data_IF_349520533754
#
_entry.id   IF_349520533754
#
_cell.length_a   1.000
_cell.length_b   1.000
_cell.length_c   1.000
_cell.angle_alpha   90.00
_cell.angle_beta   90.00
_cell.angle_gamma   90.00
#
_symmetry.space_group_name_H-M   'P 1'
#
loop_
_entity.id
_entity.type
_entity.pdbx_description
1 polymer ?
#
# COMPACT_ATOMS: atom_id res chain seq x y z
N UNK A 1 17.05 -12.17 -3.98
CA UNK A 1 16.64 -11.12 -4.17
C UNK A 1 17.43 -10.29 -4.83
N UNK A 2 18.93 -10.70 -5.12
CA UNK A 2 19.74 -9.82 -6.38
C UNK A 2 19.12 -9.87 -7.48
N UNK A 3 18.46 -10.65 -7.95
CA UNK A 3 18.02 -10.63 -9.19
C UNK A 3 16.79 -9.63 -9.57
N UNK A 4 16.49 -9.26 -8.45
CA UNK A 4 15.38 -8.17 -8.99
C UNK A 4 15.98 -7.05 -9.70
N UNK A 5 17.16 -6.49 -9.87
CA UNK A 5 17.77 -5.60 -10.74
C UNK A 5 17.12 -5.31 -11.98
N UNK A 6 16.16 -5.96 -12.56
CA UNK A 6 15.67 -5.85 -13.84
C UNK A 6 14.24 -6.42 -13.53
N UNK A 7 13.58 -6.53 -12.78
CA UNK A 7 12.42 -7.11 -12.61
C UNK A 7 11.40 -6.61 -13.51
N UNK A 8 10.42 -7.25 -13.89
CA UNK A 8 8.97 -6.50 -14.88
C UNK A 8 9.23 -7.14 -16.51
N UNK A 9 9.58 -6.21 -17.71
CA UNK A 9 9.80 -6.98 -18.53
C UNK A 9 11.02 -7.50 -19.13
N UNK A 10 11.78 -7.54 -18.92
CA UNK A 10 12.96 -8.47 -18.78
C UNK A 10 12.95 -9.86 -18.56
N UNK A 11 11.98 -10.31 -17.48
CA UNK A 11 11.66 -11.36 -16.93
C UNK A 11 10.03 -11.53 -17.93
N UNK A 12 10.43 -11.76 -19.06
CA UNK A 12 8.99 -12.28 -19.37
C UNK A 12 7.74 -11.84 -19.49
N UNK A 13 7.49 -10.61 -18.60
CA UNK A 13 6.24 -10.02 -18.36
C UNK A 13 5.92 -9.11 -19.41
N UNK A 14 4.48 -8.63 -19.28
CA UNK A 14 4.01 -7.52 -20.50
C UNK A 14 4.51 -6.81 -19.91
N UNK A 15 4.44 -5.23 -20.70
CA UNK A 15 5.02 -4.45 -21.18
C UNK A 15 4.40 -3.57 -19.81
N UNK A 16 4.85 -2.65 -18.53
CA UNK A 16 4.69 -1.87 -17.67
C UNK A 16 3.29 -1.29 -17.72
N UNK A 17 2.81 -0.71 -18.86
CA UNK A 17 1.74 0.39 -18.91
C UNK A 17 0.57 -0.72 -19.38
N UNK A 18 0.48 -1.99 -19.22
CA UNK A 18 -0.66 -2.60 -19.80
C UNK A 18 -0.78 -3.61 -17.99
N UNK A 19 0.19 -3.60 -17.34
CA UNK A 19 0.09 -4.62 -16.17
C UNK A 19 -1.00 -3.63 -15.04
N UNK A 20 -2.04 -4.33 -14.46
CA UNK A 20 -1.89 -4.34 -13.25
C UNK A 20 -1.27 -5.54 -12.25
N UNK A 21 -0.47 -5.25 -11.37
CA UNK A 21 -0.02 -5.94 -10.38
C UNK A 21 -0.21 -5.91 -9.06
N UNK A 22 0.01 -7.42 -8.56
CA UNK A 22 -0.43 -7.77 -6.88
C UNK A 22 0.29 -8.54 -6.46
N UNK A 23 0.34 -8.80 -5.08
CA UNK A 23 0.99 -10.25 -4.21
C UNK A 23 0.46 -11.43 -4.69
N UNK A 24 -1.10 -10.79 -3.69
CA UNK A 24 -2.05 -11.64 -3.99
C UNK A 24 -3.09 -11.40 -4.10
N UNK A 25 -4.55 -12.11 -4.74
CA UNK A 25 -5.83 -11.92 -4.74
C UNK A 25 -6.90 -12.64 -3.98
N UNK A 26 -7.83 -12.37 -3.97
CA UNK A 26 -8.79 -13.35 -3.54
C UNK A 26 -9.22 -14.66 -3.96
N UNK A 27 -8.77 -14.92 -4.76
CA UNK A 27 -8.53 -16.21 -5.46
C UNK A 27 -7.57 -16.86 -4.92
N UNK A 28 -6.01 -16.54 -5.41
CA UNK A 28 -4.81 -17.22 -5.10
C UNK A 28 -4.09 -17.35 -3.71
N UNK A 29 -5.00 -15.92 -2.84
CA UNK A 29 -4.85 -16.35 -1.14
C UNK A 29 -5.62 -17.51 -0.73
N UNK A 30 -6.36 -18.37 -1.00
CA UNK A 30 -6.62 -19.60 -0.73
C UNK A 30 -6.40 -20.61 -1.48
N UNK A 31 -5.03 -20.04 -2.29
CA UNK A 31 -4.87 -21.29 -3.31
C UNK A 31 -5.63 -21.81 -4.25
N UNK A 32 -6.49 -20.90 -4.58
CA UNK A 32 -7.67 -21.06 -6.03
C UNK A 32 -6.66 -20.46 -7.11
N UNK A 33 -7.02 -21.07 -8.16
CA UNK A 33 -6.27 -20.39 -9.01
C UNK A 33 -4.78 -20.72 -9.95
N UNK A 34 -4.38 -19.86 -10.41
CA UNK A 34 -2.87 -19.75 -10.90
C UNK A 34 -1.53 -19.85 -9.63
N UNK A 35 -0.53 -19.92 -10.76
CA UNK A 35 0.48 -19.51 -9.50
C UNK A 35 1.27 -20.22 -7.81
N UNK A 36 0.13 -20.92 -7.35
CA UNK A 36 0.42 -21.89 -6.40
C UNK A 36 0.29 -21.12 -5.29
N UNK A 37 1.07 -21.50 -4.23
CA UNK A 37 1.33 -21.04 -3.25
C UNK A 37 2.07 -19.63 -3.27
N UNK A 38 1.03 -18.66 -3.08
CA UNK A 38 1.45 -17.13 -2.92
C UNK A 38 1.36 -16.68 -1.32
N UNK A 39 2.53 -15.18 -1.66
CA UNK A 39 2.38 -14.63 0.20
C UNK A 39 1.32 -14.52 0.54
N UNK A 40 0.34 -14.13 1.73
CA UNK A 40 -0.36 -13.79 2.08
C UNK A 40 -0.10 -13.00 3.24
N UNK A 41 -1.44 -12.69 3.96
CA UNK A 41 -1.18 -11.44 5.46
C UNK A 41 -0.98 -12.87 5.98
N UNK A 42 -1.10 -14.24 6.03
CA UNK A 42 -1.00 -15.46 6.79
C UNK A 42 0.59 -15.67 6.96
N UNK A 43 1.32 -15.03 6.37
CA UNK A 43 2.56 -15.15 6.01
C UNK A 43 3.17 -13.29 6.15
N UNK A 44 2.54 -12.70 7.56
CA UNK A 44 2.74 -11.08 7.30
C UNK A 44 4.23 -10.35 7.25
N UNK A 45 5.60 -11.13 7.41
CA UNK A 45 6.48 -10.54 7.39
C UNK A 45 7.10 -10.71 6.26
N UNK A 46 7.15 -11.46 5.33
CA UNK A 46 7.49 -11.71 3.69
C UNK A 46 6.14 -10.97 2.92
N UNK A 47 4.84 -11.18 3.89
CA UNK A 47 3.92 -10.69 2.89
C UNK A 47 4.62 -8.69 3.03
N UNK A 48 4.41 -8.06 4.13
CA UNK A 48 4.71 -6.39 4.11
C UNK A 48 6.05 -6.38 3.19
N UNK A 49 6.97 -7.21 2.86
CA UNK A 49 8.50 -6.88 2.09
C UNK A 49 8.21 -7.21 1.30
N UNK A 50 7.54 -7.91 0.71
CA UNK A 50 7.29 -8.25 -0.72
C UNK A 50 5.88 -7.24 -1.49
N UNK A 51 5.33 -6.55 -0.44
CA UNK A 51 4.62 -5.39 -0.85
C UNK A 51 5.20 -4.11 -0.75
N UNK A 52 6.14 -3.79 0.01
CA UNK A 52 6.87 -2.85 -0.19
C UNK A 52 8.05 -3.23 -1.45
N UNK A 53 8.50 -3.90 -1.89
CA UNK A 53 9.17 -3.85 -3.11
C UNK A 53 8.17 -3.74 -3.84
N UNK A 54 7.26 -4.12 -4.20
CA UNK A 54 6.07 -4.07 -4.98
C UNK A 54 5.54 -2.63 -5.19
N UNK A 55 5.49 -1.78 -4.14
CA UNK A 55 5.62 -0.58 -4.55
C UNK A 55 6.48 0.43 -4.51
N UNK A 56 7.47 0.14 -4.14
CA UNK A 56 8.94 1.05 -4.27
C UNK A 56 9.46 1.03 -5.79
N UNK A 57 8.84 -0.65 -6.75
CA UNK A 57 9.47 -0.79 -7.85
C UNK A 57 8.56 -0.28 -9.07
N UNK A 58 9.03 0.61 -10.09
CA UNK A 58 8.38 1.39 -10.69
C UNK A 58 7.67 0.48 -11.94
N UNK A 59 7.16 -0.92 -11.93
CA UNK A 59 6.64 -1.34 -13.01
C UNK A 59 4.81 -1.87 -13.02
N UNK A 60 4.17 -2.09 -13.76
CA UNK A 60 2.82 -1.58 -13.14
C UNK A 60 1.65 -0.68 -12.57
N UNK A 61 0.67 -1.17 -12.45
CA UNK A 61 -0.19 -0.35 -11.28
C UNK A 61 -0.51 -1.30 -10.05
N UNK A 62 -0.05 -0.67 -9.13
CA UNK A 62 -0.04 -1.38 -8.14
C UNK A 62 -0.97 -1.71 -7.50
N UNK A 63 -1.67 -3.07 -7.36
CA UNK A 63 -3.29 -3.35 -6.31
C UNK A 63 -2.78 -4.02 -4.71
N UNK A 64 -3.12 -3.33 -3.89
CA UNK A 64 -3.32 -4.03 -2.51
C UNK A 64 -4.45 -4.61 -2.21
N UNK A 65 -3.79 -6.00 -1.64
CA UNK A 65 -5.20 -7.09 -1.20
C UNK A 65 -5.49 -5.97 0.51
N UNK A 66 -6.77 -6.04 0.50
CA UNK A 66 -7.57 -6.05 2.15
C UNK A 66 -8.64 -7.02 2.07
N UNK A 67 -8.13 -8.11 3.06
CA UNK A 67 -8.46 -9.74 3.41
C UNK A 67 -9.13 -8.95 4.87
N UNK A 68 -10.22 -10.46 4.70
CA UNK A 68 -10.99 -11.41 6.24
C UNK A 68 -10.27 -11.94 6.66
N UNK A 69 -10.04 -12.43 7.63
CA UNK A 69 -9.88 -13.53 8.33
C UNK A 69 -10.93 -15.04 8.28
N UNK A 70 -10.64 -16.32 7.31
CA UNK A 70 -11.25 -17.67 7.01
C UNK A 70 -10.54 -18.74 8.16
N UNK A 71 -11.91 -19.79 8.23
CA UNK A 71 -10.80 -21.35 8.80
C UNK A 71 -9.64 -21.22 6.93
N UNK A 72 -8.49 -21.45 7.17
CA UNK A 72 -8.22 -22.13 6.31
C UNK A 72 -8.70 -23.56 5.61
N UNK A 73 -8.87 -24.05 6.07
CA UNK A 73 -9.66 -25.44 5.84
C UNK A 73 -10.44 -25.44 5.35
N UNK A 74 -11.42 -24.36 4.85
CA UNK A 74 -12.35 -23.77 4.57
C UNK A 74 -12.81 -23.07 3.32
N UNK A 75 -11.96 -22.91 2.38
CA UNK A 75 -11.43 -22.16 1.42
C UNK A 75 -12.66 -21.42 0.76
N UNK A 76 -14.28 -21.76 0.98
CA UNK A 76 -15.21 -21.30 0.37
C UNK A 76 -16.13 -20.59 1.95
N UNK A 77 -15.32 -20.39 2.59
CA UNK A 77 -15.73 -19.24 3.61
C UNK A 77 -15.94 -17.75 3.14
N UNK A 78 -17.32 -17.71 3.72
CA UNK A 78 -17.85 -16.32 3.10
C UNK A 78 -16.76 -15.23 4.54
N UNK A 79 -17.32 -13.77 3.85
CA UNK A 79 -16.51 -12.90 5.05
C UNK A 79 -17.37 -12.97 6.29
N UNK A 80 -16.62 -12.32 7.31
CA UNK A 80 -17.51 -11.98 8.64
C UNK A 80 -19.25 -11.36 8.23
N UNK A 81 -19.71 -11.94 8.99
CA UNK A 81 -21.58 -11.61 9.04
C UNK A 81 -22.23 -12.03 9.94
N UNK A 82 -23.20 -11.68 10.47
CA UNK A 82 -24.09 -12.07 11.45
C UNK A 82 -24.91 -12.41 11.77
N UNK A 83 -25.92 -13.38 12.39
CA UNK A 83 -26.23 -13.84 12.35
C UNK A 83 -27.67 -14.39 11.54
N UNK A 84 -27.63 -13.50 11.04
CA UNK A 84 -28.84 -12.94 9.73
C UNK A 84 -28.01 -13.01 8.45
N UNK A 85 -27.06 -13.59 8.16
CA UNK A 85 -25.99 -13.32 7.03
C UNK A 85 -25.76 -12.28 6.48
N UNK A 86 -26.20 -10.99 7.19
CA UNK A 86 -25.85 -9.87 6.82
C UNK A 86 -24.14 -9.80 6.97
N UNK A 87 -23.24 -9.25 6.00
CA UNK A 87 -21.81 -8.84 6.01
C UNK A 87 -21.83 -7.90 7.10
N UNK A 88 -20.32 -8.04 7.97
CA UNK A 88 -20.59 -7.26 9.44
C UNK A 88 -19.37 -5.91 8.96
N UNK A 89 -20.32 -5.13 9.51
CA UNK A 89 -19.09 -3.71 9.07
C UNK A 89 -17.83 -3.99 9.53
N UNK A 90 -17.51 -3.49 9.06
CA UNK A 90 -15.99 -2.93 9.43
C UNK A 90 -15.47 -2.09 10.11
N UNK A 91 -15.16 -2.62 11.76
CA UNK A 91 -15.33 -1.90 12.70
C UNK A 91 -13.55 -1.34 12.95
N UNK A 92 -13.27 0.28 13.44
CA UNK A 92 -11.41 0.17 13.82
C UNK A 92 -11.25 0.02 15.21
N UNK A 93 -10.30 -0.02 15.55
CA UNK A 93 -9.56 0.28 16.67
C UNK A 93 -8.33 1.01 16.51
N UNK A 94 -7.43 2.19 16.22
CA UNK A 94 -7.01 3.06 15.71
C UNK A 94 -6.32 2.48 14.49
N UNK A 95 -5.47 1.92 14.28
CA UNK A 95 -5.04 1.38 12.62
C UNK A 95 -5.32 0.06 12.52
N UNK A 96 -6.08 -0.30 13.44
CA UNK A 96 -5.92 -1.86 13.15
C UNK A 96 -7.79 -2.05 13.02
N UNK A 97 -8.13 -3.47 11.66
CA UNK A 97 -9.44 -3.23 12.01
C UNK A 97 -9.90 -4.61 13.00
N UNK A 98 -11.46 -4.54 13.20
CA UNK A 98 -11.75 -5.99 14.14
C UNK A 98 -12.79 -6.84 13.48
N UNK A 99 -13.48 -7.31 13.87
CA UNK A 99 -14.29 -8.15 13.63
C UNK A 99 -14.01 -9.37 12.32
N UNK A 100 -13.32 -10.01 12.64
CA UNK A 100 -12.38 -10.62 11.22
C UNK A 100 -11.96 -10.06 10.08
N UNK A 101 -12.00 -8.71 10.14
CA UNK A 101 -11.46 -7.97 9.34
C UNK A 101 -9.88 -7.86 8.97
N UNK A 102 -8.98 -8.08 8.65
CA UNK A 102 -7.17 -8.10 7.78
C UNK A 102 -7.05 -6.35 7.91
N UNK A 103 -7.89 -5.94 7.00
CA UNK A 103 -6.85 -4.42 6.74
C UNK A 103 -5.89 -4.45 6.16
N UNK A 104 -4.69 -4.96 5.47
CA UNK A 104 -3.32 -5.25 5.23
C UNK A 104 -3.27 -3.83 4.81
N UNK A 105 -3.89 -2.95 4.42
CA UNK A 105 -4.08 -1.44 3.66
C UNK A 105 -3.36 -0.86 5.08
N UNK A 106 -4.22 -1.01 6.12
CA UNK A 106 -3.93 -0.23 7.28
C UNK A 106 -2.78 -0.59 8.02
N UNK A 107 -1.59 -1.71 7.68
CA UNK A 107 -0.68 -1.76 8.27
C UNK A 107 0.79 -0.71 8.01
N UNK A 108 1.19 -0.32 9.03
CA UNK A 108 1.85 0.85 8.89
C UNK A 108 3.27 0.77 7.63
N UNK A 109 3.39 -0.35 7.41
CA UNK A 109 4.26 -0.58 6.72
C UNK A 109 3.92 -0.98 5.09
N UNK A 110 2.99 -0.81 4.94
CA UNK A 110 2.16 -1.04 3.93
C UNK A 110 1.80 0.14 3.55
N UNK A 111 0.57 0.49 4.41
CA UNK A 111 0.51 2.62 3.81
C UNK A 111 1.54 3.39 3.79
N UNK A 112 2.48 3.28 4.47
CA UNK A 112 3.60 4.06 4.51
C UNK A 112 3.99 4.00 2.94
N UNK A 113 4.48 2.77 2.35
CA UNK A 113 4.91 2.25 1.16
C UNK A 113 3.91 2.62 0.11
N UNK A 114 2.17 2.71 0.33
CA UNK A 114 2.08 3.89 -0.88
C UNK A 114 2.73 5.20 -0.54
N UNK A 115 2.26 5.72 0.52
CA UNK A 115 3.05 6.92 0.81
C UNK A 115 4.72 7.73 -0.11
N UNK A 116 5.40 6.37 0.01
CA UNK A 116 6.50 6.51 -0.46
C UNK A 116 6.32 6.04 -2.26
N UNK A 117 5.82 5.22 -2.64
CA UNK A 117 5.25 5.00 -3.74
C UNK A 117 4.71 6.52 -4.77
N UNK A 118 3.74 6.95 -3.91
CA UNK A 118 3.50 8.42 -4.37
C UNK A 118 4.80 9.51 -4.56
N UNK A 119 5.54 9.56 -3.28
CA UNK A 119 6.32 10.67 -3.28
C UNK A 119 7.29 9.90 -4.51
N UNK A 120 7.68 8.98 -4.63
CA UNK A 120 8.68 8.18 -5.69
C UNK A 120 8.03 8.66 -7.21
N UNK A 121 7.11 8.28 -7.87
CA UNK A 121 6.22 9.08 -8.43
C UNK A 121 6.83 8.37 -9.75
N UNK A 122 7.08 9.03 -10.77
CA UNK A 122 7.81 8.36 -12.07
C UNK A 122 9.47 8.31 -11.92
N UNK A 123 10.19 8.80 -10.81
CA UNK A 123 11.54 8.63 -10.45
C UNK A 123 12.08 7.54 -10.46
N UNK A 124 12.99 7.62 -11.96
CA UNK A 124 13.62 5.76 -12.35
C UNK A 124 14.38 5.48 -11.28
N UNK A 125 14.44 4.08 -10.76
CA UNK A 125 15.77 3.24 -10.21
C UNK A 125 17.06 3.57 -10.57
N UNK A 126 17.71 4.04 -9.57
CA UNK A 126 18.89 4.44 -9.05
C UNK A 126 19.86 3.60 -7.82
N UNK A 127 20.94 3.86 -7.83
CA UNK A 127 22.25 3.31 -6.80
C UNK A 127 21.64 2.11 -6.65
N UNK A 128 21.12 0.75 -7.21
CA UNK A 128 20.87 -0.53 -7.24
C UNK A 128 22.43 -0.89 -6.32
N UNK A 129 21.87 -1.57 -5.07
CA UNK A 129 23.11 -2.27 -4.67
C UNK A 129 22.16 -3.70 -4.05
N UNK A 130 23.13 -4.75 -4.26
CA UNK A 130 22.90 -6.01 -3.77
C UNK A 130 24.40 -6.41 -2.87
N UNK A 131 23.81 -7.04 -1.63
CA UNK A 131 24.89 -7.89 -1.02
C UNK A 131 25.40 -8.95 -1.18
N UNK A 132 24.97 -10.42 -0.51
CA UNK A 132 25.30 -11.14 -1.31
C UNK A 132 23.81 -11.91 -2.01
N UNK A 133 22.81 -13.04 -1.19
CA UNK A 133 21.58 -13.65 -2.48
C UNK A 133 20.39 -12.90 -1.99
N UNK A 134 20.37 -12.22 -0.74
CA UNK A 134 19.13 -11.87 -0.17
C UNK A 134 19.22 -10.15 0.66
N UNK A 135 20.56 -9.61 0.35
CA UNK A 135 20.22 -7.94 0.46
C UNK A 135 20.44 -7.32 -0.37
N UNK A 136 19.52 -6.44 -0.91
CA UNK A 136 19.23 -5.88 -1.83
C UNK A 136 19.00 -3.73 -1.13
N UNK A 137 19.42 -2.96 -2.02
CA UNK A 137 18.87 -1.81 -1.65
C UNK A 137 18.84 -0.76 -2.81
N UNK A 138 18.49 -0.07 -3.40
CA UNK A 138 17.47 1.24 -4.48
C UNK A 138 17.08 2.49 -3.64
N UNK A 139 17.48 3.20 -4.85
CA UNK A 139 16.46 4.49 -4.56
C UNK A 139 15.47 4.67 -6.33
N UNK A 140 14.59 5.50 -5.86
CA UNK A 140 14.15 6.17 -6.83
C UNK A 140 14.34 7.49 -6.71
N UNK A 141 14.90 7.65 -8.00
CA UNK A 141 15.73 8.69 -8.42
C UNK A 141 16.73 9.77 -6.61
N UNK A 142 15.64 11.12 -6.40
CA UNK A 142 16.55 11.71 -5.52
C UNK A 142 15.38 11.77 -4.69
N UNK A 143 14.14 11.04 -4.64
CA UNK A 143 13.12 11.27 -3.41
C UNK A 143 12.87 9.95 -2.78
N UNK A 144 13.25 8.80 -3.06
CA UNK A 144 13.21 8.09 -1.99
C UNK A 144 13.95 6.53 -2.17
N UNK A 145 14.26 5.82 -1.09
CA UNK A 145 15.01 5.01 -1.08
C UNK A 145 14.75 3.97 0.07
N UNK A 146 15.11 2.69 -0.83
CA UNK A 146 14.29 1.04 0.05
C UNK A 146 15.71 0.56 -0.01
N UNK A 147 15.63 -0.37 1.58
CA UNK A 147 16.81 -1.48 1.68
C UNK A 147 16.00 -2.53 2.45
N UNK A 148 15.86 -3.91 2.14
CA UNK A 148 15.03 -5.19 2.30
C UNK A 148 16.28 -6.22 2.92
N UNK A 149 16.40 -6.65 3.73
CA UNK A 149 17.19 -7.56 3.97
C UNK A 149 16.55 -9.53 4.73
N UNK A 150 16.59 -10.20 3.76
CA UNK A 150 16.62 -11.76 4.19
C UNK A 150 17.87 -12.65 4.19
N UNK A 151 18.74 -12.01 4.17
CA UNK A 151 20.02 -12.77 5.17
C UNK A 151 19.80 -13.23 6.04
N UNK A 152 21.04 -14.40 7.02
CA UNK A 152 20.78 -14.27 8.11
C UNK A 152 21.68 -13.51 8.87
N UNK A 153 22.47 -12.72 8.45
CA UNK A 153 23.20 -11.60 8.96
C UNK A 153 22.64 -9.92 8.45
N UNK A 154 22.79 -9.00 9.25
CA UNK A 154 22.47 -7.67 9.21
C UNK A 154 22.76 -6.87 8.04
N UNK A 155 22.19 -6.38 7.27
CA UNK A 155 23.01 -4.81 6.55
C UNK A 155 23.40 -4.04 7.52
N UNK A 156 25.01 -3.50 7.26
CA UNK A 156 25.59 -2.54 7.86
C UNK A 156 26.40 -2.00 7.07
N UNK A 157 25.75 -0.77 6.22
CA UNK A 157 26.43 -0.17 4.99
C UNK A 157 26.17 1.33 4.55
N UNK A 158 27.77 1.68 3.96
CA UNK A 158 27.33 2.94 4.00
C UNK A 158 26.99 3.09 2.04
N UNK A 159 26.00 3.05 2.20
CA UNK A 159 25.07 3.10 1.01
C UNK A 159 24.40 4.55 0.31
N UNK A 160 24.55 4.89 -1.32
CA UNK A 160 24.30 6.00 -2.15
C UNK A 160 23.00 5.65 -2.12
N UNK A 161 22.42 6.52 -0.85
CA UNK A 161 21.05 6.91 -1.55
C UNK A 161 20.19 7.71 -2.44
N UNK A 162 21.04 8.74 -2.85
CA UNK A 162 20.73 9.65 -3.88
C UNK A 162 20.21 10.83 -3.29
N UNK A 163 19.30 10.37 -1.98
CA UNK A 163 18.51 11.78 -1.18
C UNK A 163 19.37 12.91 -1.21
N UNK A 164 19.36 14.11 -0.92
CA UNK A 164 19.50 15.15 -0.21
C UNK A 164 19.84 15.49 1.25
N UNK A 165 20.96 15.99 1.79
CA UNK A 165 21.65 15.77 3.16
C UNK A 165 20.37 15.93 4.12
N UNK A 166 20.13 15.13 5.19
CA UNK A 166 19.37 15.48 5.46
C UNK A 166 18.76 14.31 6.76
N UNK A 167 18.08 14.49 7.32
CA UNK A 167 17.30 13.14 8.34
C UNK A 167 16.22 13.17 8.17
N UNK A 168 15.95 11.86 8.05
CA UNK A 168 15.15 11.09 7.54
C UNK A 168 14.20 9.80 8.80
N UNK A 169 12.86 10.06 8.96
CA UNK A 169 12.46 9.01 9.15
C UNK A 169 12.70 7.37 8.25
N UNK A 170 12.60 6.62 9.09
CA UNK A 170 12.55 5.28 8.66
C UNK A 170 10.82 4.84 8.77
N UNK A 171 10.03 5.27 7.49
CA UNK A 171 8.57 4.85 7.71
C UNK A 171 7.86 3.62 7.47
N UNK A 172 9.48 2.49 8.05
CA UNK A 172 8.37 0.75 8.05
C UNK A 172 8.56 0.59 9.98
N UNK A 173 9.48 1.08 10.28
CA UNK A 173 9.47 1.44 11.72
C UNK A 173 8.88 2.26 12.36
N UNK A 174 8.49 3.41 11.79
CA UNK A 174 7.71 4.53 12.41
C UNK A 174 6.97 5.73 11.64
N UNK A 175 6.78 6.53 12.26
CA UNK A 175 5.84 7.76 11.42
C UNK A 175 6.84 8.98 11.95
N UNK A 176 6.60 9.98 10.73
CA UNK A 176 6.93 11.44 11.51
C UNK A 176 5.63 12.35 12.25
N UNK A 177 5.62 12.43 13.36
CA UNK A 177 4.62 12.25 14.20
C UNK A 177 5.29 14.39 15.31
N UNK A 178 4.56 15.14 15.10
CA UNK A 178 5.09 16.38 15.44
C UNK A 178 6.40 17.30 14.97
N UNK A 179 6.79 16.82 13.82
CA UNK A 179 8.23 17.10 13.81
C UNK A 179 9.63 15.57 14.06
N UNK A 180 8.95 14.88 14.55
CA UNK A 180 9.88 14.14 15.22
C UNK A 180 9.46 12.56 14.62
N UNK A 181 10.71 11.94 14.19
CA UNK A 181 10.52 10.25 14.14
C UNK A 181 9.73 9.37 15.32
N UNK A 182 9.02 8.52 15.19
CA UNK A 182 8.63 7.87 16.26
C UNK A 182 9.61 6.32 16.20
N UNK A 183 9.73 5.92 15.14
CA UNK A 183 10.84 4.76 14.57
C UNK A 183 12.18 5.11 14.28
N UNK A 184 12.81 4.72 13.91
CA UNK A 184 14.57 4.78 13.77
C UNK A 184 14.49 5.71 12.24
N UNK A 185 15.86 6.37 12.65
CA UNK A 185 16.25 7.94 11.99
C UNK A 185 17.53 7.26 10.90
N UNK A 186 17.69 7.66 9.85
CA UNK A 186 18.71 7.47 8.63
C UNK A 186 18.71 9.01 8.22
N UNK A 187 20.63 9.25 8.84
CA UNK A 187 21.12 10.79 8.88
C UNK A 187 21.66 10.18 7.16
N UNK A 188 21.38 11.26 6.23
CA UNK A 188 22.07 11.40 4.98
C UNK A 188 22.83 12.49 4.66
N UNK A 189 24.74 12.39 4.42
CA UNK A 189 25.33 13.11 4.38
C UNK A 189 25.91 13.55 3.02
N UNK A 190 26.17 14.99 3.16
CA UNK A 190 26.46 16.19 1.98
C UNK A 190 27.23 15.05 0.70
N UNK A 191 27.03 14.08 0.62
CA UNK A 191 27.46 13.36 -0.66
C UNK A 191 26.37 12.22 -1.00
N UNK A 192 25.41 12.45 -0.49
CA UNK A 192 23.78 11.32 -0.60
C UNK A 192 23.63 9.69 0.08
N UNK A 193 24.75 9.68 0.91
CA UNK A 193 25.39 8.66 1.74
C UNK A 193 24.57 8.64 2.76
N UNK A 194 24.55 7.55 3.37
CA UNK A 194 23.59 6.73 5.05
C UNK A 194 24.55 5.43 5.04
N UNK A 195 24.43 5.41 6.81
CA UNK A 195 24.73 4.62 6.98
C UNK A 195 23.62 3.83 6.82
N UNK A 196 23.20 2.55 6.17
CA UNK A 196 21.86 1.95 6.50
C UNK A 196 22.29 0.41 7.17
N UNK A 197 21.33 0.48 8.43
CA UNK A 197 21.48 -0.92 8.74
C UNK A 197 19.64 -1.61 8.81
N UNK A 198 19.90 -2.78 8.69
CA UNK A 198 18.71 -4.04 8.75
C UNK A 198 18.82 -4.94 9.16
N UNK A 199 18.57 -4.92 10.38
CA UNK A 199 18.47 -6.56 11.29
C UNK A 199 18.12 -7.64 10.43
N UNK A 200 18.78 -8.61 10.19
CA UNK A 200 18.17 -9.76 9.65
C UNK A 200 16.88 -10.19 11.06
N UNK A 201 16.74 -10.27 12.07
CA UNK A 201 15.89 -11.05 12.91
C UNK A 201 14.87 -10.00 13.02
N UNK A 202 14.59 -8.88 12.85
CA UNK A 202 13.55 -8.01 13.56
C UNK A 202 12.10 -8.13 12.56
N UNK A 203 11.38 -7.93 13.49
CA UNK A 203 9.67 -7.71 13.17
C UNK A 203 10.06 -7.59 11.35
N UNK A 204 10.41 -6.51 10.79
CA UNK A 204 10.13 -5.50 9.41
C UNK A 204 11.55 -5.36 8.99
N UNK A 205 12.60 -6.64 8.54
CA UNK A 205 13.80 -6.36 8.40
C UNK A 205 14.32 -5.61 7.13
N UNK A 206 13.35 -4.17 7.04
CA UNK A 206 13.68 -3.49 5.84
C UNK A 206 14.07 -2.67 6.61
N UNK A 207 14.06 -1.21 5.45
CA UNK A 207 14.18 0.10 5.64
C UNK A 207 13.85 1.07 4.54
N UNK A 208 13.03 2.22 5.28
CA UNK A 208 12.17 2.73 3.51
C UNK A 208 12.35 4.49 3.71
N UNK A 209 12.73 4.97 3.52
CA UNK A 209 12.87 6.58 3.43
C UNK A 209 13.19 7.08 2.63
N UNK A 210 11.99 8.24 2.10
CA UNK A 210 11.78 9.35 1.64
C UNK A 210 11.78 11.02 1.59
N UNK A 211 11.97 12.17 1.07
CA UNK A 211 11.69 13.50 1.30
C UNK A 211 10.60 13.73 1.63
N UNK A 212 10.49 14.32 2.52
CA UNK A 212 9.24 14.99 3.01
C UNK A 212 8.41 15.73 1.65
N UNK A 213 7.27 15.87 1.43
CA UNK A 213 6.43 16.64 1.21
C UNK A 213 6.56 18.11 1.51
N UNK A 214 7.07 19.23 1.28
CA UNK A 214 6.50 20.41 1.86
C UNK A 214 5.58 20.14 2.23
N UNK A 215 4.46 20.28 3.77
CA UNK A 215 3.57 20.18 4.41
C UNK A 215 3.25 21.71 3.27
N UNK A 216 1.61 21.46 2.22
CA UNK A 216 1.45 22.89 2.16
C UNK A 216 0.32 22.89 3.22
N UNK A 217 0.68 23.68 4.21
CA UNK A 217 -0.48 24.49 5.40
C UNK A 217 -1.94 25.07 4.73
N UNK A 218 -2.59 23.63 4.49
CA UNK A 218 -4.00 24.25 4.12
C UNK A 218 -4.76 24.59 5.23
N UNK A 219 -4.89 26.39 4.47
CA UNK A 219 -5.47 26.93 5.97
C UNK A 219 -6.82 26.17 5.92
N UNK A 220 -7.66 26.40 6.75
CA UNK A 220 -9.04 25.85 7.55
C UNK A 220 -9.92 26.74 6.69
N UNK A 221 -9.61 27.28 5.64
CA UNK A 221 -10.88 27.86 4.86
C UNK A 221 -10.93 26.86 3.00
N UNK A 222 -9.87 26.53 2.93
CA UNK A 222 -9.99 25.63 1.45
C UNK A 222 -10.56 24.25 1.47
N UNK A 223 -11.47 24.01 2.22
CA UNK A 223 -11.84 22.49 2.67
C UNK A 223 -13.28 22.42 1.50
N UNK A 224 -13.04 22.71 0.53
CA UNK A 224 -14.48 22.61 -0.29
C UNK A 224 -15.20 21.31 -0.68
N UNK A 225 -15.46 20.54 0.25
CA UNK A 225 -16.29 19.03 0.12
C UNK A 225 -17.48 19.25 -1.28
N UNK A 226 -16.44 19.01 -2.15
CA UNK A 226 -17.55 18.28 -3.90
C UNK A 226 -18.15 17.33 -3.82
N UNK A 227 -18.84 16.65 -3.65
CA UNK A 227 -19.94 15.54 -3.36
C UNK A 227 -20.50 15.69 -4.83
N UNK A 228 -19.67 14.81 -5.60
CA UNK A 228 -20.65 13.94 -7.28
C UNK A 228 -21.43 12.67 -7.32
N UNK A 229 -22.70 12.94 -7.23
CA UNK A 229 -23.68 12.40 -7.38
C UNK A 229 -23.34 11.07 -8.60
N UNK A 230 -23.22 10.04 -8.25
CA UNK A 230 -22.63 9.06 -9.31
C UNK A 230 -23.85 7.89 -9.66
N UNK A 231 -24.94 8.06 -10.85
CA UNK A 231 -25.84 6.91 -11.29
C UNK A 231 -24.81 5.41 -11.22
N UNK A 232 -25.85 4.52 -10.41
CA UNK A 232 -25.08 3.20 -10.86
C UNK A 232 -24.99 3.14 -12.39
N UNK A 233 -26.10 3.39 -13.33
CA UNK A 233 -26.16 3.29 -14.87
C UNK A 233 -24.74 3.86 -15.13
N UNK A 234 -24.20 4.24 -14.98
CA UNK A 234 -23.00 5.10 -15.29
C UNK A 234 -21.65 4.63 -15.18
N UNK A 235 -21.52 3.52 -14.29
CA UNK A 235 -20.26 3.16 -13.55
C UNK A 235 -20.42 1.32 -14.57
N UNK A 236 -19.13 1.61 -15.54
CA UNK A 236 -18.78 0.27 -16.14
C UNK A 236 -16.80 0.51 -15.83
N UNK A 237 -16.78 1.64 -14.93
CA UNK A 237 -15.31 1.56 -14.50
C UNK A 237 -15.15 3.10 -14.04
N UNK A 238 -14.94 3.10 -12.53
CA UNK A 238 -14.80 4.81 -11.84
C UNK A 238 -13.05 5.01 -11.98
N UNK A 239 -13.10 5.51 -12.82
CA UNK A 239 -11.73 5.86 -12.98
C UNK A 239 -11.29 7.66 -12.21
N UNK A 240 -11.00 7.72 -10.60
CA UNK A 240 -10.72 8.58 -10.29
C UNK A 240 -9.01 9.71 -10.62
N UNK A 241 -9.37 10.49 -11.90
CA UNK A 241 -8.20 11.35 -11.68
C UNK A 241 -8.13 12.43 -10.69
N UNK A 242 -7.06 11.58 -10.32
CA UNK A 242 -6.77 13.22 -9.36
C UNK A 242 -6.09 14.02 -10.46
N UNK A 243 -5.86 15.25 -10.67
CA UNK A 243 -5.36 16.35 -10.93
C UNK A 243 -4.40 16.81 -9.95
N UNK A 244 -3.51 16.76 -9.78
CA UNK A 244 -1.97 17.54 -9.46
C UNK A 244 -2.08 18.37 -10.92
N UNK A 245 -1.87 19.70 -10.84
CA UNK A 245 -1.93 20.50 -11.82
C UNK A 245 -0.28 20.53 -12.53
N UNK A 246 0.22 19.10 -13.33
CA UNK A 246 1.75 19.01 -13.78
C UNK A 246 1.65 17.67 -13.32
N UNK A 247 2.44 16.82 -14.09
CA UNK A 247 2.82 14.95 -13.91
C UNK A 247 2.05 13.93 -13.20
N UNK A 248 1.71 12.86 -13.52
CA UNK A 248 0.54 12.09 -13.75
C UNK A 248 1.07 10.90 -12.39
N UNK A 249 0.19 10.81 -11.71
CA UNK A 249 -0.23 9.29 -11.35
C UNK A 249 -1.43 8.86 -10.22
N UNK A 250 -2.42 7.71 -10.32
CA UNK A 250 -2.86 7.83 -10.06
C UNK A 250 -3.09 6.11 -9.26
N UNK A 251 -3.69 5.96 -8.11
CA UNK A 251 -3.49 4.88 -7.36
C UNK A 251 -4.97 4.45 -7.36
N UNK A 252 -5.09 3.42 -7.17
CA UNK A 252 -7.12 2.90 -7.48
C UNK A 252 -6.64 1.59 -6.14
N UNK A 253 -7.78 1.97 -5.22
CA UNK A 253 -8.61 1.16 -4.71
C UNK A 253 -9.25 0.49 -4.56
N UNK A 254 -9.48 -0.22 -5.06
CA UNK A 254 -10.36 -1.26 -5.84
C UNK A 254 -10.96 -1.61 -4.57
N UNK A 255 -12.43 -2.35 -4.34
CA UNK A 255 -13.28 -3.23 -3.77
C UNK A 255 -13.59 -3.84 -4.02
N UNK A 256 -13.36 -5.70 -4.83
CA UNK A 256 -14.02 -6.12 -5.46
C UNK A 256 -14.70 -6.92 -4.48
N UNK A 257 -16.11 -7.02 -4.78
CA UNK A 257 -17.11 -7.07 -4.05
C UNK A 257 -17.99 -8.14 -4.99
N UNK A 258 -17.69 -9.35 -4.80
CA UNK A 258 -17.92 -10.86 -5.36
C UNK A 258 -19.28 -11.11 -4.88
N UNK A 259 -20.27 -11.29 -6.27
CA UNK A 259 -21.62 -12.09 -5.88
C UNK A 259 -22.25 -12.44 -7.13
N UNK A 260 -22.16 -13.93 -6.49
CA UNK A 260 -23.12 -14.95 -7.55
C UNK A 260 -24.39 -14.86 -7.41
N UNK A 261 -24.55 -14.57 -8.55
CA UNK A 261 -26.22 -14.95 -9.06
C UNK A 261 -26.98 -14.42 -8.26
N UNK A 262 -27.60 -13.24 -8.03
CA UNK A 262 -29.06 -13.15 -7.83
C UNK A 262 -29.03 -11.33 -7.86
N UNK A 263 -30.16 -10.62 -8.70
CA UNK A 263 -30.52 -9.11 -8.92
C UNK A 263 -30.84 -8.71 -7.46
N UNK A 264 -30.34 -7.98 -6.24
CA UNK A 264 -30.76 -7.16 -5.40
C UNK A 264 -30.01 -5.88 -6.02
N UNK A 265 -30.45 -5.21 -6.60
CA UNK A 265 -30.46 -3.21 -6.89
C UNK A 265 -30.35 -2.70 -5.55
N UNK A 266 -29.29 -2.33 -4.92
CA UNK A 266 -29.00 -1.37 -4.03
C UNK A 266 -29.14 -0.21 -5.18
N UNK A 267 -30.09 0.48 -4.32
CA UNK A 267 -30.54 2.06 -4.47
C UNK A 267 -29.38 3.10 -4.04
N UNK A 268 -28.68 2.67 -2.98
CA UNK A 268 -27.49 3.65 -2.29
C UNK A 268 -26.63 4.60 -3.06
N UNK A 269 -26.78 5.82 -3.08
CA UNK A 269 -25.63 6.32 -3.82
C UNK A 269 -24.24 6.47 -2.60
N UNK A 270 -23.39 5.54 -3.17
CA UNK A 270 -21.68 6.08 -2.94
C UNK A 270 -21.44 7.42 -2.50
N UNK A 271 -21.33 7.43 -1.83
CA UNK A 271 -20.65 8.66 -0.91
C UNK A 271 -19.01 8.71 -0.81
N UNK A 272 -18.23 9.08 -1.92
CA UNK A 272 -16.77 9.56 -1.46
C UNK A 272 -16.47 10.73 -0.74
N UNK A 273 -16.28 10.73 0.19
CA UNK A 273 -15.67 11.67 0.93
C UNK A 273 -13.80 11.68 1.08
N UNK A 274 -13.60 12.47 -0.04
CA UNK A 274 -11.76 12.69 0.16
C UNK A 274 -11.33 13.94 0.79
N UNK A 275 -10.91 13.33 2.18
CA UNK A 275 -10.33 14.76 3.23
C UNK A 275 -8.67 14.84 2.70
N UNK A 276 -8.55 16.00 2.63
CA UNK A 276 -6.84 16.34 2.11
C UNK A 276 -5.54 16.60 2.86
N UNK A 277 -6.45 16.13 4.43
CA UNK A 277 -5.27 15.57 5.45
C UNK A 277 -4.93 14.28 5.03
N UNK A 278 -3.25 14.39 5.14
CA UNK A 278 -2.63 12.84 4.77
C UNK A 278 -2.71 11.90 6.05
N UNK A 279 -4.14 11.93 6.39
CA UNK A 279 -4.16 10.68 7.56
C UNK A 279 -5.10 9.75 7.11
N UNK A 280 -6.56 10.32 6.83
CA UNK A 280 -8.10 9.23 6.01
C UNK A 280 -7.55 8.79 5.01
N UNK A 281 -7.44 7.45 4.61
CA UNK A 281 -8.35 6.76 3.57
C UNK A 281 -9.76 6.69 3.36
N UNK A 282 -10.55 6.62 2.34
CA UNK A 282 -11.87 5.83 1.66
C UNK A 282 -12.60 5.51 2.71
N UNK A 283 -13.33 6.04 3.68
CA UNK A 283 -14.25 5.08 4.64
C UNK A 283 -15.99 4.85 3.32
N UNK A 284 -15.87 3.34 3.02
CA UNK A 284 -17.06 2.98 2.53
C UNK A 284 -17.96 3.63 3.25
N UNK A 285 -18.40 4.56 4.20
CA UNK A 285 -19.92 4.15 4.55
C UNK A 285 -21.08 3.38 3.95
N UNK A 286 -21.85 2.68 4.20
CA UNK A 286 -23.06 2.55 3.94
C UNK A 286 -23.42 3.26 4.96
N UNK A 287 -24.49 4.40 4.73
CA UNK A 287 -25.34 4.65 5.69
C UNK A 287 -26.20 3.71 5.56
N UNK A 288 -26.68 3.60 6.77
CA UNK A 288 -27.96 2.00 7.71
C UNK A 288 -29.33 3.28 7.20
N UNK A 289 -29.98 3.35 6.40
CA UNK A 289 -31.15 3.64 6.11
C UNK A 289 -32.04 3.47 7.20
N UNK A 290 -32.20 3.60 8.65
CA UNK A 290 -33.51 3.51 9.26
C UNK A 290 -34.80 4.31 9.09
N UNK A 291 -35.69 3.72 8.31
CA UNK A 291 -36.94 4.09 8.46
C UNK A 291 -37.41 5.70 8.69
N UNK A 292 -38.05 5.45 7.62
CA UNK A 292 -39.08 6.03 7.82
C UNK A 292 -40.38 5.91 6.59
N UNK A 293 -41.79 5.36 6.58
CA UNK A 293 -43.06 5.93 6.15
C UNK A 293 -43.37 6.04 4.92
N UNK A 294 -43.84 4.83 3.72
CA UNK A 294 -45.12 4.84 3.40
C UNK A 294 -45.48 3.20 2.78
#
# INVERSE_FOLDING_TARGET
MKWLNNFGDAWGMWASGDVVNFIDNHDNQRGHGGAGAVLTNWEPKPYKMATAFMLAWPYGVSRIMSSYNYDRNNKDQGPPHNGDMSIKTVSLSGMTCRDGWICEHRWRQIYNMVAFSNIAANSPVRNWWAGADYQIAFSRGDRAFLALNLENYDISQNLMTGLPVGKYCDVISGNLENGSCTGTTVDVDGSGRANIHVCSNCEDPMVAIHVEEPRKSVSSGDLATKTKHIRKEEIETLRLRLYPRHSALTTTINTDINRGDHPCVLTTPILFTIDYNFLDFVTLANMDSRSDAF
#
